data_IF_529830078892
#
_entry.id   IF_529830078892
#
_cell.length_a   1.000
_cell.length_b   1.000
_cell.length_c   1.000
_cell.angle_alpha   90.00
_cell.angle_beta   90.00
_cell.angle_gamma   90.00
#
_symmetry.space_group_name_H-M   'P 1'
#
loop_
_entity.id
_entity.type
_entity.pdbx_description
1 polymer ?
#
# COMPACT_ATOMS: atom_id res chain seq x y z
N UNK A 1 -17.87 15.52 1.10
CA UNK A 1 -17.09 13.95 1.08
C UNK A 1 -15.97 13.76 -0.02
N UNK A 2 -14.71 13.85 0.65
CA UNK A 2 -13.81 13.19 0.03
C UNK A 2 -13.75 11.99 -0.98
N UNK A 3 -14.06 11.50 -1.25
CA UNK A 3 -13.65 10.38 -2.37
C UNK A 3 -12.57 10.93 -3.25
N UNK A 4 -11.39 10.34 -3.21
CA UNK A 4 -10.40 10.16 -4.05
C UNK A 4 -10.93 10.22 -5.77
N UNK A 5 -10.95 11.03 -6.24
CA UNK A 5 -11.38 11.26 -7.91
C UNK A 5 -10.23 10.19 -8.31
N UNK A 6 -10.44 9.14 -9.46
CA UNK A 6 -9.87 8.15 -10.23
C UNK A 6 -9.92 8.30 -11.50
N UNK A 7 -8.97 8.07 -12.01
CA UNK A 7 -7.62 7.60 -11.65
C UNK A 7 -6.81 9.12 -10.94
N UNK A 8 -6.45 8.74 -9.80
CA UNK A 8 -5.61 10.02 -9.11
C UNK A 8 -4.00 9.42 -9.11
N UNK A 9 -3.33 10.92 -9.55
CA UNK A 9 -1.90 10.93 -9.41
C UNK A 9 -1.21 10.89 -8.33
N UNK A 10 0.06 11.09 -8.25
CA UNK A 10 0.59 11.31 -6.83
C UNK A 10 0.35 12.44 -5.95
N UNK A 11 -0.02 13.50 -6.68
CA UNK A 11 -0.55 14.88 -5.58
C UNK A 11 -2.08 14.19 -4.66
N UNK A 12 -2.86 13.24 -5.40
CA UNK A 12 -3.47 13.23 -4.94
C UNK A 12 -3.40 12.05 -4.15
N UNK A 13 -2.42 11.35 -4.00
CA UNK A 13 -2.09 10.56 -3.20
C UNK A 13 -1.49 10.64 -1.83
N UNK A 14 -0.57 11.30 -2.19
CA UNK A 14 -0.16 12.17 -1.16
C UNK A 14 -1.38 13.55 -0.47
N UNK A 15 -2.35 13.69 -0.58
CA UNK A 15 -3.40 14.56 0.03
C UNK A 15 -4.07 13.06 0.87
N UNK A 16 -4.25 11.96 0.12
CA UNK A 16 -5.35 11.31 1.11
C UNK A 16 -3.92 10.32 2.12
N UNK A 17 -2.83 10.18 2.11
CA UNK A 17 -2.41 9.76 2.80
C UNK A 17 -1.27 10.30 3.60
N UNK A 18 -0.29 9.93 4.42
CA UNK A 18 0.50 10.40 5.24
C UNK A 18 1.96 10.52 4.69
N UNK A 19 2.39 9.40 3.55
CA UNK A 19 3.18 9.00 3.18
C UNK A 19 4.09 9.86 2.31
N UNK A 20 5.28 9.81 2.22
CA UNK A 20 6.02 10.72 1.26
C UNK A 20 7.06 9.96 0.81
N UNK A 21 7.81 10.55 -0.07
CA UNK A 21 9.18 10.16 -0.82
C UNK A 21 10.03 9.92 0.30
N UNK A 22 11.28 9.21 0.32
CA UNK A 22 11.57 8.34 -0.32
C UNK A 22 10.57 6.61 0.39
N UNK A 23 9.67 6.74 0.86
CA UNK A 23 8.76 5.76 1.18
C UNK A 23 7.56 6.22 0.84
N UNK A 24 7.24 6.54 -0.62
CA UNK A 24 5.61 6.14 -1.25
C UNK A 24 5.98 5.54 -2.38
N UNK A 25 5.05 4.35 -1.97
CA UNK A 25 5.29 3.16 -3.11
C UNK A 25 4.07 3.16 -3.90
N UNK A 26 3.43 4.06 -4.04
CA UNK A 26 2.02 4.34 -4.86
C UNK A 26 2.07 4.70 -5.95
N UNK A 27 1.86 5.05 -7.18
CA UNK A 27 2.67 6.25 -8.28
C UNK A 27 0.99 6.77 -8.60
N UNK A 28 -0.01 5.57 -8.70
CA UNK A 28 -1.45 5.62 -9.24
C UNK A 28 -2.16 5.31 -8.34
N UNK A 29 -3.33 5.05 -8.56
CA UNK A 29 -4.88 5.09 -8.38
C UNK A 29 -5.71 4.59 -9.62
N UNK A 30 -5.62 3.55 -9.99
CA UNK A 30 -6.88 3.13 -11.17
C UNK A 30 -7.94 3.26 -11.20
N UNK A 31 -8.64 1.97 -10.16
CA UNK A 31 -9.88 2.31 -9.94
C UNK A 31 -9.89 1.93 -8.38
N UNK A 32 -10.63 2.57 -7.80
CA UNK A 32 -11.52 2.69 -6.62
C UNK A 32 -12.95 2.26 -6.14
N UNK A 33 -13.60 1.53 -5.64
CA UNK A 33 -14.83 1.26 -5.47
C UNK A 33 -15.12 0.90 -3.52
N UNK A 34 -16.46 0.54 -3.42
CA UNK A 34 -16.83 0.27 -1.87
C UNK A 34 -16.07 -1.02 -1.36
N UNK A 35 -15.47 -2.30 -2.50
CA UNK A 35 -15.09 -3.33 -2.14
C UNK A 35 -13.37 -2.92 -2.38
N UNK A 36 -12.75 -2.68 -3.40
CA UNK A 36 -11.79 -2.51 -3.70
C UNK A 36 -10.85 -1.64 -4.22
N UNK A 37 -9.69 -1.33 -3.84
CA UNK A 37 -8.76 -0.31 -4.53
C UNK A 37 -7.58 -1.05 -5.73
N UNK A 38 -7.78 -0.37 -7.03
CA UNK A 38 -6.26 -1.11 -7.89
C UNK A 38 -5.74 0.07 -7.73
N UNK A 39 -4.29 -0.36 -7.49
CA UNK A 39 -3.27 0.50 -7.48
C UNK A 39 -1.78 0.72 -8.49
N UNK A 40 -1.09 0.76 -8.80
CA UNK A 40 0.36 0.82 -9.95
C UNK A 40 1.25 1.29 -9.14
N UNK A 41 1.93 0.84 -9.30
CA UNK A 41 3.60 1.43 -9.10
C UNK A 41 4.96 0.88 -10.02
N UNK A 42 5.64 1.71 -10.12
CA UNK A 42 6.76 1.25 -11.16
C UNK A 42 7.93 1.17 -10.02
N UNK A 43 8.69 0.50 -9.56
CA UNK A 43 9.90 0.12 -8.67
C UNK A 43 11.11 1.12 -9.59
N UNK A 44 10.93 2.17 -9.42
CA UNK A 44 12.52 2.85 -9.68
C UNK A 44 13.66 2.37 -10.08
N UNK A 45 14.62 2.25 -11.08
CA UNK A 45 14.96 1.06 -11.53
C UNK A 45 16.45 1.76 -11.00
N UNK A 46 16.78 3.02 -10.30
CA UNK A 46 17.82 3.61 -9.69
C UNK A 46 17.48 3.51 -8.02
N UNK A 47 16.79 3.02 -7.07
CA UNK A 47 16.46 2.90 -5.37
C UNK A 47 17.59 2.74 -4.98
N UNK A 48 18.13 3.41 -4.30
CA UNK A 48 18.76 3.56 -3.51
C UNK A 48 19.07 1.40 -2.83
N UNK A 49 18.22 0.85 -2.73
CA UNK A 49 18.22 -0.15 -1.81
C UNK A 49 19.10 -1.01 -2.99
N UNK A 50 19.02 -1.11 -4.25
CA UNK A 50 19.46 -2.36 -4.91
C UNK A 50 21.03 -2.04 -5.17
N UNK A 51 21.68 -1.14 -4.74
CA UNK A 51 23.21 -1.24 -4.53
C UNK A 51 23.53 -1.99 -2.86
N UNK A 52 22.66 -2.50 -2.56
CA UNK A 52 22.51 -3.44 -1.57
C UNK A 52 22.13 -4.79 -1.62
N UNK A 53 20.88 -4.82 -2.45
CA UNK A 53 19.88 -5.82 -2.17
C UNK A 53 19.47 -6.34 -3.60
N UNK A 54 20.62 -6.53 -4.55
CA UNK A 54 21.77 -7.08 -4.19
C UNK A 54 22.94 -6.65 -5.23
N UNK A 55 24.22 -6.46 -4.58
CA UNK A 55 25.39 -6.43 -5.47
C UNK A 55 25.85 -7.12 -6.62
N UNK A 56 25.25 -5.67 -8.27
CA UNK A 56 25.31 -7.15 -9.51
C UNK A 56 24.39 -7.97 -9.85
N UNK A 57 22.90 -7.99 -8.96
CA UNK A 57 22.02 -8.93 -9.27
C UNK A 57 20.58 -8.03 -8.56
N UNK A 58 20.55 -7.25 -8.66
CA UNK A 58 19.13 -6.80 -7.90
C UNK A 58 18.28 -6.91 -8.29
N UNK A 59 17.28 -7.16 -7.04
CA UNK A 59 16.27 -7.78 -6.81
C UNK A 59 15.36 -6.60 -6.15
N UNK A 60 14.15 -6.08 -6.27
CA UNK A 60 13.08 -5.89 -5.31
C UNK A 60 12.67 -6.35 -4.44
N UNK A 61 13.49 -5.75 -3.07
CA UNK A 61 12.88 -6.10 -2.05
C UNK A 61 11.61 -6.79 -1.52
N UNK A 62 10.99 -7.83 -1.09
CA UNK A 62 9.95 -8.50 -0.84
C UNK A 62 9.06 -7.69 0.00
N UNK A 63 10.21 -7.30 1.15
CA UNK A 63 9.33 -6.09 2.30
C UNK A 63 8.52 -4.84 1.62
N UNK A 64 9.39 -3.91 0.66
CA UNK A 64 8.86 -3.27 0.07
C UNK A 64 7.51 -3.45 -1.26
N UNK A 65 7.56 -4.44 -1.50
CA UNK A 65 6.53 -5.08 -2.36
C UNK A 65 4.85 -5.27 -1.42
N UNK A 66 5.14 -5.84 -0.20
CA UNK A 66 4.33 -5.58 1.02
C UNK A 66 3.89 -4.34 1.44
N UNK A 67 4.79 -3.65 1.33
CA UNK A 67 4.30 -2.50 1.76
C UNK A 67 3.68 -0.89 0.55
N UNK A 68 3.78 -1.80 -0.89
CA UNK A 68 3.29 -1.27 -1.91
C UNK A 68 1.37 -1.32 -1.67
N UNK A 69 1.21 -2.75 -0.90
CA UNK A 69 0.16 -3.39 -0.77
C UNK A 69 -0.87 -2.48 0.46
N UNK A 70 0.45 -1.86 1.41
CA UNK A 70 -0.24 -1.80 2.68
C UNK A 70 -0.32 -0.30 2.29
N UNK A 71 0.08 0.71 1.82
CA UNK A 71 -0.04 1.99 1.08
C UNK A 71 -1.63 1.90 0.39
N UNK A 72 -1.42 0.56 -0.44
CA UNK A 72 -2.81 0.85 -1.36
C UNK A 72 -3.61 0.71 -0.48
N UNK A 73 -3.62 -0.25 0.33
CA UNK A 73 -5.26 -0.57 1.69
C UNK A 73 -5.06 0.64 2.19
N UNK A 74 -4.13 1.27 2.92
CA UNK A 74 -4.66 2.65 3.48
C UNK A 74 -5.32 3.85 2.46
N UNK A 75 -5.02 4.13 1.44
CA UNK A 75 -5.77 4.31 0.35
C UNK A 75 -6.87 4.11 0.43
N UNK A 76 -7.31 2.91 0.23
CA UNK A 76 -8.94 2.35 0.06
C UNK A 76 -9.79 2.79 1.87
N UNK A 77 -8.91 2.47 2.91
CA UNK A 77 -9.51 2.86 4.50
C UNK A 77 -9.67 4.48 4.02
N UNK A 78 -8.94 5.31 3.59
CA UNK A 78 -9.10 6.58 3.80
C UNK A 78 -10.20 6.81 2.87
N UNK A 79 -10.56 6.60 2.06
CA UNK A 79 -11.58 7.33 1.10
C UNK A 79 -12.84 6.37 1.52
N UNK A 80 -12.63 5.35 2.34
CA UNK A 80 -13.81 4.64 2.95
C UNK A 80 -14.24 5.60 4.19
N UNK A 81 -13.34 6.12 4.80
CA UNK A 81 -13.36 7.15 5.97
C UNK A 81 -13.70 8.55 5.68
N UNK A 82 -13.39 8.66 4.29
CA UNK A 82 -13.66 10.35 4.04
C UNK A 82 -12.07 11.46 4.55
N UNK A 83 -11.54 10.56 4.36
CA UNK A 83 -10.05 10.99 4.55
C UNK A 83 -9.62 10.93 6.48
N UNK A 84 -8.19 10.62 6.39
CA UNK A 84 -7.96 10.33 7.90
C UNK A 84 -7.75 12.01 8.22
N UNK A 85 -8.70 12.01 9.29
CA UNK A 85 -8.87 13.19 10.65
C UNK A 85 -7.81 12.81 11.41
N UNK A 86 -6.56 14.25 11.83
CA UNK A 86 -5.32 13.99 12.92
C UNK A 86 -5.76 13.23 14.07
N UNK A 87 -6.95 13.76 14.28
CA UNK A 87 -7.85 13.16 16.05
C UNK A 87 -7.82 11.33 15.85
N UNK A 88 -8.40 11.39 14.73
CA UNK A 88 -9.04 10.01 14.20
C UNK A 88 -7.63 8.43 14.24
N UNK A 89 -6.63 9.42 14.19
CA UNK A 89 -5.81 8.69 13.73
C UNK A 89 -5.19 8.16 12.18
N UNK A 90 -4.54 7.17 12.31
CA UNK A 90 -3.75 6.90 10.81
C UNK A 90 -3.65 5.10 10.59
N UNK A 91 -4.14 5.03 9.71
CA UNK A 91 -4.08 3.09 9.15
C UNK A 91 -2.46 2.83 9.49
N UNK A 92 -2.90 1.59 10.74
CA UNK A 92 -1.55 1.27 11.17
C UNK A 92 -1.37 -0.39 10.99
N UNK A 93 -0.43 -1.18 10.12
CA UNK A 93 -0.39 -2.36 10.25
C UNK A 93 -0.27 -2.91 11.53
N UNK A 94 -1.37 -4.08 11.71
CA UNK A 94 -1.81 -4.28 13.12
C UNK A 94 -1.50 -5.98 13.02
N UNK A 95 -1.58 -6.68 11.45
CA UNK A 95 -1.37 -7.79 11.37
C UNK A 95 -0.86 -8.22 9.71
N UNK A 96 -0.14 -9.03 9.94
CA UNK A 96 0.83 -9.46 8.01
C UNK A 96 0.11 -11.21 8.27
N UNK A 97 -0.47 -11.42 7.12
CA UNK A 97 -1.02 -12.71 6.83
C UNK A 97 -0.57 -13.34 5.66
N UNK A 98 0.20 -14.56 5.39
CA UNK A 98 -0.19 -15.34 4.05
C UNK A 98 0.39 -14.49 3.20
N UNK A 99 1.47 -13.71 3.38
CA UNK A 99 2.56 -13.44 2.60
C UNK A 99 2.82 -14.78 1.49
N UNK A 100 2.90 -14.52 0.43
CA UNK A 100 3.40 -15.60 -0.89
C UNK A 100 3.93 -14.89 -2.07
N UNK A 101 5.29 -14.88 -2.05
CA UNK A 101 5.91 -14.60 -3.08
C UNK A 101 6.24 -15.73 -4.30
N UNK A 102 5.71 -14.92 -5.42
CA UNK A 102 5.48 -16.24 -6.62
C UNK A 102 6.68 -16.00 -7.54
N UNK A 103 7.22 -14.12 -7.43
CA UNK A 103 8.40 -14.25 -8.63
C UNK A 103 9.40 -12.79 -7.99
N UNK A 104 10.60 -12.79 -8.62
CA UNK A 104 11.15 -11.86 -8.22
C UNK A 104 10.57 -10.69 -9.02
N UNK A 105 10.70 -9.65 -8.55
CA UNK A 105 10.83 -8.21 -9.40
C UNK A 105 11.64 -7.29 -9.76
N UNK A 106 12.36 -7.26 -10.64
CA UNK A 106 13.44 -6.61 -11.11
C UNK A 106 13.15 -4.92 -11.33
N UNK A 107 14.46 -4.29 -11.10
CA UNK A 107 14.36 -3.15 -11.69
C UNK A 107 13.63 -2.13 -12.77
N UNK A 108 12.19 -1.18 -12.43
CA UNK A 108 12.00 -0.50 -13.81
C UNK A 108 10.55 -1.59 -13.54
N UNK A 109 10.20 -2.58 -13.51
CA UNK A 109 8.90 -3.36 -13.42
C UNK A 109 7.91 -2.36 -13.02
N UNK A 110 6.76 -2.36 -13.42
CA UNK A 110 5.51 -1.82 -13.01
C UNK A 110 4.80 -2.96 -12.41
N UNK A 111 4.09 -2.33 -11.29
CA UNK A 111 3.19 -3.59 -10.43
C UNK A 111 1.84 -3.19 -10.56
N UNK A 112 0.66 -3.74 -10.77
CA UNK A 112 -0.14 -3.59 -10.76
C UNK A 112 -0.94 -4.27 -9.28
N UNK A 113 -1.71 -3.91 -8.86
CA UNK A 113 -1.60 -4.47 -7.23
C UNK A 113 -3.98 -3.94 -7.13
N UNK A 114 -4.55 -5.19 -6.54
CA UNK A 114 -5.67 -5.23 -6.21
C UNK A 114 -5.22 -5.44 -4.73
N UNK A 115 -6.49 -4.34 -3.82
CA UNK A 115 -6.83 -4.67 -2.44
C UNK A 115 -8.00 -4.78 -2.25
N UNK A 116 -8.57 -5.89 -1.80
CA UNK A 116 -9.96 -5.97 -1.49
C UNK A 116 -10.52 -6.34 -0.14
N UNK A 117 -11.52 -5.85 0.52
CA UNK A 117 -11.98 -5.80 1.68
C UNK A 117 -12.41 -6.88 1.81
N UNK A 118 -12.02 -7.74 2.69
CA UNK A 118 -12.39 -8.91 3.22
C UNK A 118 -13.61 -8.77 3.87
N UNK A 119 -13.43 -7.71 4.88
CA UNK A 119 -14.56 -7.55 6.24
C UNK A 119 -14.23 -5.98 7.19
N UNK A 120 -14.60 -5.31 8.07
CA UNK A 120 -14.34 -4.93 8.94
C UNK A 120 -14.97 -5.01 10.23
N UNK A 121 -14.34 -5.00 11.27
CA UNK A 121 -14.76 -4.85 12.53
C UNK A 121 -13.90 -3.87 13.58
N UNK A 122 -15.23 -3.39 13.50
CA UNK A 122 -14.75 -2.20 14.69
C UNK A 122 -13.61 -1.40 14.02
N UNK A 123 -12.98 -0.96 14.37
CA UNK A 123 -11.31 -0.19 13.40
C UNK A 123 -10.93 -0.92 12.59
N UNK A 124 -10.73 -2.27 12.80
CA UNK A 124 -9.89 -3.41 12.17
C UNK A 124 -10.06 -3.35 10.70
N UNK A 125 -9.58 -3.22 9.15
CA UNK A 125 -9.99 -3.81 8.37
C UNK A 125 -8.98 -4.83 7.82
N UNK A 126 -9.92 -5.68 7.89
CA UNK A 126 -9.40 -6.74 7.12
C UNK A 126 -9.32 -7.27 5.74
N UNK A 127 -7.58 -7.03 4.95
CA UNK A 127 -7.88 -7.20 3.50
C UNK A 127 -6.87 -8.08 2.68
N UNK A 128 -6.79 -8.07 1.59
CA UNK A 128 -6.59 -9.09 0.70
C UNK A 128 -5.77 -8.47 -0.94
N UNK A 129 -4.67 -8.42 -0.73
CA UNK A 129 -3.96 -7.78 -1.93
C UNK A 129 -3.58 -9.25 -2.84
N UNK A 130 -3.51 -8.84 -4.24
CA UNK A 130 -2.89 -9.38 -5.28
C UNK A 130 -1.91 -8.68 -6.61
N UNK A 131 -0.68 -8.76 -6.47
CA UNK A 131 -0.04 -8.24 -7.11
C UNK A 131 0.65 -8.68 -8.01
N UNK A 132 0.22 -7.95 -9.24
CA UNK A 132 0.96 -8.42 -10.96
C UNK A 132 2.01 -7.38 -11.79
N UNK A 133 2.79 -8.12 -12.57
CA UNK A 133 3.56 -7.40 -13.28
C UNK A 133 3.51 -8.26 -14.54
N UNK A 134 3.21 -7.53 -15.84
CA UNK A 134 3.09 -8.04 -17.17
C UNK A 134 2.52 -9.33 -17.09
N UNK A 135 1.11 -9.24 -16.66
CA UNK A 135 0.18 -10.06 -16.66
C UNK A 135 0.60 -11.38 -15.48
N UNK A 136 1.83 -11.55 -14.92
CA UNK A 136 2.32 -12.71 -14.39
C UNK A 136 2.03 -12.50 -12.34
N UNK A 137 1.77 -13.00 -11.58
CA UNK A 137 1.29 -13.09 -9.95
C UNK A 137 2.51 -13.01 -9.53
N UNK A 138 2.88 -11.79 -8.93
CA UNK A 138 3.91 -11.36 -8.03
C UNK A 138 3.92 -12.25 -6.89
N UNK A 139 2.75 -11.54 -5.99
CA UNK A 139 2.61 -11.58 -4.32
C UNK A 139 1.09 -11.91 -4.25
N UNK A 140 0.84 -13.09 -2.92
CA UNK A 140 0.18 -12.24 -2.41
C UNK A 140 -0.32 -12.25 -1.06
N UNK A 141 -1.35 -11.60 -0.58
CA UNK A 141 -1.07 -10.82 0.93
C UNK A 141 -2.24 -10.77 1.68
N UNK A 142 -2.17 -11.37 3.03
CA UNK A 142 -3.60 -11.03 3.50
C UNK A 142 -3.02 -9.92 4.48
N UNK A 143 -3.20 -8.81 5.16
CA UNK A 143 -3.19 -7.91 5.92
C UNK A 143 -4.64 -7.35 6.97
N UNK A 144 -4.15 -6.41 8.09
CA UNK A 144 -5.12 -5.92 8.74
C UNK A 144 -4.47 -4.39 8.79
N UNK A 145 -5.40 -3.24 8.60
CA UNK A 145 -5.17 -2.02 9.09
C UNK A 145 -6.24 -1.91 10.33
N UNK A 146 -5.22 -1.19 11.30
CA UNK A 146 -6.62 -0.21 11.93
C UNK A 146 -6.30 1.05 12.34
N UNK A 147 -7.36 1.67 12.19
CA UNK A 147 -7.23 3.38 12.27
C UNK A 147 -7.64 3.37 13.66
N UNK A 148 -5.79 3.69 14.12
CA UNK A 148 -6.02 4.13 15.79
C UNK A 148 -5.44 5.22 15.99
N UNK A 149 -6.04 5.55 16.93
CA UNK A 149 -5.69 7.18 17.25
C UNK A 149 -4.21 6.85 17.67
N UNK A 150 -3.05 7.76 17.37
CA UNK A 150 -1.51 7.58 16.96
C UNK A 150 -0.98 6.94 18.90
N UNK A 151 -0.19 5.84 19.13
CA UNK A 151 -0.67 5.63 20.91
C UNK A 151 0.16 6.83 21.28
N UNK A 152 -0.67 7.48 22.44
CA UNK A 152 -1.00 8.23 22.70
C UNK A 152 0.46 8.52 23.58
N UNK A 153 0.96 10.33 23.08
CA UNK A 153 1.62 10.29 24.43
C UNK A 153 0.99 9.92 25.65
N UNK A 154 1.16 8.59 26.73
CA UNK A 154 1.24 8.80 27.98
C UNK A 154 2.43 9.28 28.22
N UNK A 155 1.79 10.69 29.20
CA UNK A 155 2.59 11.49 29.82
C UNK A 155 3.81 10.34 30.60
N UNK A 156 4.86 10.85 30.86
CA UNK A 156 5.73 10.33 31.70
C UNK A 156 5.95 11.76 32.75
#
# INVERSE_FOLDING_TARGET
MSKLAVPADRAAIEAAIPHRAPFLFVDRVLALDSGSIRTEWRVPPEAPWFAGHYPGQPVTPGVLICEHCLQSGALFVSDALAGFKREDGVPVLTRLEMARFRRMVLPGETLTTEVTLVERVGPAWFLKAKVHSGGARVLELGFVLSATQAMGQSGV
#
